data_IF_089696915007
#
_entry.id   IF_089696915007
#
_cell.length_a   1.000
_cell.length_b   1.000
_cell.length_c   1.000
_cell.angle_alpha   90.00
_cell.angle_beta   90.00
_cell.angle_gamma   90.00
#
_symmetry.space_group_name_H-M   'P 1'
#
loop_
_entity.id
_entity.type
_entity.pdbx_description
1 polymer ?
#
# COMPACT_ATOMS: atom_id res chain seq x y z
N UNK A 1 -32.26 11.28 12.34
CA UNK A 1 -31.88 9.77 10.94
C UNK A 1 -30.55 8.85 11.93
N UNK A 2 -30.88 7.74 12.37
CA UNK A 2 -30.25 7.43 13.40
C UNK A 2 -28.84 6.89 13.06
N UNK A 3 -27.71 7.41 13.22
CA UNK A 3 -26.63 6.76 13.04
C UNK A 3 -26.22 5.39 13.11
N UNK A 4 -26.98 4.90 14.35
CA UNK A 4 -26.70 3.69 14.39
C UNK A 4 -27.02 2.69 13.55
N UNK A 5 -28.28 2.82 12.57
CA UNK A 5 -28.72 2.07 11.41
C UNK A 5 -27.82 2.46 10.33
N UNK A 6 -27.44 3.55 10.26
CA UNK A 6 -26.19 3.76 9.00
C UNK A 6 -25.13 2.57 9.32
N UNK A 7 -24.37 2.83 10.60
CA UNK A 7 -23.06 1.81 11.09
C UNK A 7 -23.75 0.33 10.84
N UNK A 8 -24.82 -0.08 11.62
CA UNK A 8 -25.29 -1.27 11.27
C UNK A 8 -25.45 -1.54 9.75
N UNK A 9 -26.18 -0.99 8.88
CA UNK A 9 -26.30 -1.09 7.39
C UNK A 9 -25.17 -1.06 6.76
N UNK A 10 -24.02 -0.39 7.01
CA UNK A 10 -22.76 -0.36 6.22
C UNK A 10 -21.85 -1.53 6.77
N UNK A 11 -21.79 -2.08 8.10
CA UNK A 11 -21.50 -3.13 8.35
C UNK A 11 -22.02 -4.55 8.06
N UNK A 12 -23.34 -4.45 7.47
CA UNK A 12 -23.60 -5.67 6.94
C UNK A 12 -23.14 -5.45 5.29
N UNK A 13 -23.00 -4.40 4.61
CA UNK A 13 -23.19 -4.42 2.82
C UNK A 13 -21.32 -4.43 3.08
N UNK A 14 -20.79 -4.18 3.99
CA UNK A 14 -19.04 -4.44 3.94
C UNK A 14 -18.11 -5.71 4.38
N UNK A 15 -19.49 -6.18 5.26
CA UNK A 15 -18.50 -7.62 5.91
C UNK A 15 -19.24 -8.81 4.67
N UNK A 16 -20.87 -8.72 4.57
CA UNK A 16 -21.09 -9.44 3.52
C UNK A 16 -19.86 -10.10 2.05
N UNK A 17 -19.87 -8.85 1.36
CA UNK A 17 -18.60 -8.75 0.11
C UNK A 17 -17.44 -9.53 0.64
N UNK A 18 -17.23 -8.94 1.79
CA UNK A 18 -15.57 -9.65 2.48
C UNK A 18 -15.84 -11.36 2.81
N UNK A 19 -16.62 -11.57 3.27
CA UNK A 19 -16.68 -12.76 3.51
C UNK A 19 -17.18 -13.60 2.89
N UNK A 20 -17.77 -13.46 2.18
CA UNK A 20 -18.19 -14.43 0.87
C UNK A 20 -17.20 -14.47 0.08
N UNK A 21 -16.53 -13.72 -0.42
CA UNK A 21 -14.87 -14.14 -1.36
C UNK A 21 -14.10 -15.61 -0.53
N UNK A 22 -14.06 -15.09 0.95
CA UNK A 22 -13.27 -15.92 1.66
C UNK A 22 -13.74 -17.30 2.11
N UNK A 23 -15.10 -17.27 2.23
CA UNK A 23 -15.77 -18.47 1.97
C UNK A 23 -15.50 -19.49 0.80
N UNK A 24 -16.03 -18.67 -0.52
CA UNK A 24 -16.60 -19.53 -1.39
C UNK A 24 -15.15 -20.18 -2.09
N UNK A 25 -13.74 -19.54 -1.77
CA UNK A 25 -12.77 -19.32 -2.35
C UNK A 25 -12.43 -20.84 -1.54
N UNK A 26 -12.56 -20.47 0.07
CA UNK A 26 -12.32 -21.97 0.75
C UNK A 26 -12.89 -23.35 0.62
N UNK A 27 -13.84 -23.23 -0.22
CA UNK A 27 -14.92 -24.45 -0.48
C UNK A 27 -14.72 -25.08 -2.33
N UNK A 28 -14.33 -24.20 -2.78
CA UNK A 28 -13.69 -24.35 -3.87
C UNK A 28 -12.42 -25.10 -4.05
N UNK A 29 -12.40 -26.33 -4.74
CA UNK A 29 -10.78 -26.74 -4.99
C UNK A 29 -10.55 -25.77 -5.75
N UNK A 30 -9.74 -25.02 -5.98
CA UNK A 30 -9.29 -24.25 -7.00
C UNK A 30 -7.84 -24.57 -7.55
N UNK A 31 -8.47 -24.73 -8.86
CA UNK A 31 -7.07 -25.60 -9.15
C UNK A 31 -5.59 -24.91 -9.00
N UNK A 32 -4.71 -25.71 -8.68
CA UNK A 32 -3.15 -25.24 -8.27
C UNK A 32 -3.02 -23.59 -8.83
N UNK A 33 -3.17 -24.05 -10.21
CA UNK A 33 -3.32 -22.76 -11.41
C UNK A 33 -3.49 -21.17 -10.67
N UNK A 34 -4.75 -21.55 -10.54
CA UNK A 34 -5.71 -20.22 -9.94
C UNK A 34 -5.21 -19.77 -8.34
N UNK A 35 -4.95 -20.92 -7.17
CA UNK A 35 -4.52 -20.19 -5.88
C UNK A 35 -2.96 -19.76 -6.23
N UNK A 36 -2.26 -20.33 -7.47
CA UNK A 36 -0.86 -19.49 -7.29
C UNK A 36 -1.20 -18.27 -8.29
N UNK A 37 -2.18 -17.97 -8.87
CA UNK A 37 -2.12 -16.45 -9.54
C UNK A 37 -2.55 -15.44 -8.52
N UNK A 38 -3.85 -16.32 -7.88
CA UNK A 38 -4.41 -15.15 -6.89
C UNK A 38 -3.18 -14.61 -6.09
N UNK A 39 -2.16 -15.40 -5.53
CA UNK A 39 -1.05 -15.28 -4.98
C UNK A 39 -0.58 -14.14 -5.53
N UNK A 40 -0.19 -13.63 -6.43
CA UNK A 40 0.31 -12.99 -7.27
C UNK A 40 -0.16 -11.87 -7.63
N UNK A 41 -1.98 -11.42 -7.26
CA UNK A 41 -2.75 -10.63 -7.66
C UNK A 41 -2.22 -8.97 -6.23
N UNK A 42 -2.21 -9.75 -4.98
CA UNK A 42 -1.94 -9.12 -3.78
C UNK A 42 -0.40 -8.03 -4.39
N UNK A 43 0.72 -9.06 -4.82
CA UNK A 43 1.62 -8.19 -4.97
C UNK A 43 2.40 -7.32 -6.32
N UNK A 44 1.35 -7.99 -7.23
CA UNK A 44 1.14 -6.72 -8.30
C UNK A 44 0.35 -5.71 -8.05
N UNK A 45 -0.73 -5.47 -7.43
CA UNK A 45 -1.14 -4.42 -7.18
C UNK A 45 -0.55 -3.54 -5.83
N UNK A 46 -0.12 -4.06 -4.89
CA UNK A 46 0.80 -3.27 -4.08
C UNK A 46 1.80 -2.66 -5.05
N UNK A 47 2.21 -3.43 -5.62
CA UNK A 47 3.77 -3.06 -6.52
C UNK A 47 3.01 -1.59 -7.47
N UNK A 48 1.77 -1.71 -8.32
CA UNK A 48 0.76 -0.71 -9.32
C UNK A 48 0.76 0.39 -8.34
N UNK A 49 0.34 0.01 -7.22
CA UNK A 49 -0.08 1.02 -6.21
C UNK A 49 0.64 2.40 -5.77
N UNK A 50 1.99 1.25 -5.27
CA UNK A 50 2.97 2.18 -4.57
C UNK A 50 3.75 3.06 -5.26
N UNK A 51 4.65 2.32 -6.43
CA UNK A 51 5.26 3.04 -7.97
C UNK A 51 4.89 4.16 -7.92
N UNK A 52 3.72 4.41 -8.72
CA UNK A 52 3.11 5.98 -8.68
C UNK A 52 3.24 6.59 -7.96
N UNK A 53 1.97 5.95 -6.70
CA UNK A 53 2.27 6.91 -5.65
C UNK A 53 3.56 7.50 -4.96
N UNK A 54 4.17 6.64 -5.17
CA UNK A 54 5.70 7.37 -4.76
C UNK A 54 6.73 8.18 -5.40
N UNK A 55 6.49 7.82 -6.71
CA UNK A 55 7.24 8.89 -7.99
C UNK A 55 6.30 10.19 -8.05
N UNK A 56 4.91 10.10 -7.79
CA UNK A 56 4.20 11.29 -8.58
C UNK A 56 3.72 11.78 -6.58
N UNK A 57 4.29 11.47 -6.26
CA UNK A 57 4.09 12.11 -4.43
C UNK A 57 4.68 13.93 -4.23
N UNK A 58 5.41 14.29 -4.89
CA UNK A 58 6.17 15.80 -5.12
C UNK A 58 6.01 15.90 -6.32
N UNK A 59 4.51 16.71 -6.49
CA UNK A 59 4.62 17.76 -7.82
C UNK A 59 5.77 18.92 -8.09
N UNK A 60 6.29 18.90 -9.07
CA UNK A 60 7.24 19.83 -9.14
C UNK A 60 8.74 19.45 -9.07
N UNK A 61 9.19 18.41 -7.98
CA UNK A 61 10.43 18.28 -7.56
C UNK A 61 10.70 17.00 -7.74
N UNK A 62 11.08 16.37 -9.23
CA UNK A 62 11.22 14.48 -8.96
C UNK A 62 12.50 13.86 -8.15
N UNK A 63 13.62 15.17 -8.51
CA UNK A 63 14.22 14.45 -7.51
C UNK A 63 14.31 13.97 -5.94
N UNK A 64 13.32 14.77 -5.48
CA UNK A 64 13.00 14.53 -3.95
C UNK A 64 12.47 13.24 -4.01
N UNK A 65 11.43 12.59 -4.56
CA UNK A 65 10.63 11.60 -4.50
C UNK A 65 11.68 10.85 -4.44
N UNK A 66 12.80 10.68 -5.94
CA UNK A 66 13.43 9.53 -6.09
C UNK A 66 14.36 9.14 -4.92
N UNK A 67 15.06 10.43 -4.36
CA UNK A 67 15.47 10.13 -3.17
C UNK A 67 14.87 9.51 -2.04
N UNK A 68 14.12 10.19 -1.99
CA UNK A 68 13.01 9.55 -0.49
C UNK A 68 12.29 8.32 -1.27
N UNK A 69 12.64 7.38 -2.37
CA UNK A 69 12.30 6.23 -2.76
C UNK A 69 13.85 5.12 -2.75
N UNK A 70 14.80 5.53 -2.99
CA UNK A 70 16.03 5.54 -2.81
C UNK A 70 16.63 5.18 -1.44
N UNK A 71 16.28 5.81 -0.36
CA UNK A 71 16.17 5.65 1.03
C UNK A 71 14.96 4.26 1.38
N UNK A 72 14.09 4.73 0.86
CA UNK A 72 13.45 3.95 1.81
C UNK A 72 13.90 2.00 1.22
N UNK A 73 14.25 2.02 -0.09
CA UNK A 73 14.63 0.80 -0.31
C UNK A 73 16.01 0.53 0.53
N UNK A 74 17.06 1.23 0.31
CA UNK A 74 18.23 1.07 0.91
C UNK A 74 18.01 0.80 2.22
N UNK A 75 17.55 1.40 3.35
CA UNK A 75 16.99 1.21 4.39
C UNK A 75 16.03 0.13 4.87
N UNK A 76 14.95 0.19 4.23
CA UNK A 76 13.73 -1.12 4.36
C UNK A 76 15.11 -2.68 4.03
N UNK A 77 15.69 -2.70 3.07
CA UNK A 77 16.76 -3.89 3.24
C UNK A 77 17.16 -3.71 4.00
N UNK A 78 18.24 -3.16 5.56
CA UNK A 78 19.17 -3.24 6.09
C UNK A 78 17.97 -3.57 7.48
N UNK A 79 16.77 -2.97 7.63
CA UNK A 79 16.28 -3.00 8.52
C UNK A 79 14.64 -3.65 8.51
N UNK A 80 14.28 -4.49 9.11
CA UNK A 80 12.96 -5.14 9.21
C UNK A 80 11.31 -4.44 9.67
N UNK A 81 12.45 -3.10 10.27
CA UNK A 81 11.35 -2.00 10.98
C UNK A 81 10.77 -1.54 9.55
N UNK A 82 9.35 -1.69 9.36
CA UNK A 82 8.62 -0.65 8.22
C UNK A 82 8.58 0.90 9.15
N UNK A 83 8.22 1.25 10.49
CA UNK A 83 8.26 2.54 10.77
C UNK A 83 9.49 3.58 10.91
N UNK A 84 10.75 2.73 11.22
CA UNK A 84 12.02 3.32 10.75
C UNK A 84 11.96 3.79 9.50
N UNK A 85 11.78 2.42 8.44
CA UNK A 85 12.26 2.76 7.50
C UNK A 85 11.54 4.20 6.48
N UNK A 86 10.17 4.44 7.22
CA UNK A 86 9.03 5.69 6.64
C UNK A 86 9.77 6.76 7.11
N UNK A 87 9.84 6.95 8.46
CA UNK A 87 10.68 8.00 9.35
C UNK A 87 11.85 8.18 8.41
N UNK A 88 12.62 8.12 8.04
CA UNK A 88 14.24 7.94 7.57
C UNK A 88 13.92 8.29 6.04
N UNK A 89 12.91 7.78 5.38
CA UNK A 89 12.76 8.04 4.14
C UNK A 89 12.00 9.58 3.87
N UNK A 90 11.04 9.93 5.03
CA UNK A 90 10.49 11.17 4.92
C UNK A 90 11.04 12.62 5.46
N UNK A 91 12.42 11.70 5.94
CA UNK A 91 13.09 12.95 6.04
C UNK A 91 14.57 12.78 5.43
N UNK A 92 14.72 12.08 4.72
CA UNK A 92 16.04 12.36 3.39
C UNK A 92 14.83 12.73 2.66
N UNK A 93 13.51 12.78 1.72
CA UNK A 93 12.61 13.75 1.28
C UNK A 93 12.37 15.10 1.09
N UNK A 94 12.55 15.27 2.46
CA UNK A 94 12.20 16.83 3.28
C UNK A 94 13.55 17.49 2.86
N UNK A 95 14.64 16.77 3.68
CA UNK A 95 16.31 17.40 3.33
C UNK A 95 16.53 17.56 2.04
N UNK A 96 15.94 17.18 0.88
CA UNK A 96 16.28 17.30 -0.27
C UNK A 96 15.39 18.45 -1.04
N UNK A 97 14.31 18.59 -0.66
CA UNK A 97 13.01 19.29 -0.76
C UNK A 97 13.55 20.55 -0.04
N UNK A 98 14.46 21.09 0.81
CA UNK A 98 14.59 21.89 1.25
C UNK A 98 16.19 22.19 0.71
N UNK A 99 16.81 21.87 0.42
CA UNK A 99 18.38 22.17 -0.59
C UNK A 99 17.68 22.60 -1.66
N UNK A 100 16.86 21.95 -2.27
CA UNK A 100 16.21 22.27 -3.60
C UNK A 100 15.56 23.27 -3.62
N UNK A 101 15.78 24.42 -2.59
CA UNK A 101 15.21 25.78 -2.77
C UNK A 101 14.25 26.29 -2.90
N UNK A 102 13.00 25.75 -1.90
CA UNK A 102 11.44 25.84 -1.35
C UNK A 102 12.06 26.98 -0.60
#
# INVERSE_FOLDING_TARGET
>A
MNVILLIVGMMVVTFFPRYLPFVTISKWNLPGFVKKFLRFIPYAALGTLILPGAVMAIPGFPWAAIVGIIAAILFSWFRREIILTVVISIFAAYLVLYLSGY
#
